data_IF_712385398331
#
_entry.id   IF_712385398331
#
_cell.length_a   1.000
_cell.length_b   1.000
_cell.length_c   1.000
_cell.angle_alpha   90.00
_cell.angle_beta   90.00
_cell.angle_gamma   90.00
#
_symmetry.space_group_name_H-M   'P 1'
#
loop_
_entity.id
_entity.type
_entity.pdbx_description
1 polymer ?
#
# COMPACT_ATOMS: atom_id res chain seq x y z
N UNK A 1 -17.82 11.75 -0.33
CA UNK A 1 -16.42 12.50 -1.33
C UNK A 1 -15.58 12.45 -0.07
N UNK A 2 -13.95 12.08 -1.10
CA UNK A 2 -12.92 12.40 -0.61
C UNK A 2 -11.84 13.76 0.20
N UNK A 3 -12.57 14.73 -0.39
CA UNK A 3 -11.87 16.44 -0.17
C UNK A 3 -10.72 16.19 -0.26
N UNK A 4 -10.68 16.08 -1.76
CA UNK A 4 -8.98 16.53 -2.37
C UNK A 4 -8.59 17.23 -2.65
N UNK A 5 -9.35 18.45 -2.17
CA UNK A 5 -9.73 19.89 -2.59
C UNK A 5 -8.77 20.21 -1.19
N UNK A 6 -9.38 20.03 -0.20
CA UNK A 6 -8.80 20.09 1.37
C UNK A 6 -7.15 19.96 1.78
N UNK A 7 -6.54 20.72 2.30
CA UNK A 7 -5.10 20.21 2.81
C UNK A 7 -4.80 19.58 4.14
N UNK A 8 -4.45 18.06 3.47
CA UNK A 8 -4.08 17.19 4.38
C UNK A 8 -4.31 15.90 3.03
N UNK A 9 -5.39 16.33 2.18
CA UNK A 9 -6.18 15.06 1.52
C UNK A 9 -5.49 15.45 -0.46
N UNK A 10 -4.17 15.50 -0.45
CA UNK A 10 -3.66 15.84 -1.44
C UNK A 10 -3.12 13.94 -1.92
N UNK A 11 -3.11 13.22 -1.56
CA UNK A 11 -3.16 12.17 -1.73
C UNK A 11 -4.28 11.42 -2.57
N UNK A 12 -5.11 11.50 -1.90
CA UNK A 12 -6.86 11.54 -2.77
C UNK A 12 -6.93 12.49 -3.82
N UNK A 13 -6.32 13.30 -4.12
CA UNK A 13 -5.99 14.48 -5.37
C UNK A 13 -5.45 13.55 -6.19
N UNK A 14 -4.16 13.00 -5.85
CA UNK A 14 -3.26 12.42 -6.88
C UNK A 14 -4.01 11.40 -7.69
N UNK A 15 -4.96 10.78 -6.62
CA UNK A 15 -4.98 9.30 -7.47
C UNK A 15 -5.84 9.78 -9.11
N UNK A 16 -6.74 11.16 -9.03
CA UNK A 16 -7.27 11.16 -10.30
C UNK A 16 -6.27 12.15 -10.57
N UNK A 17 -5.05 12.85 -10.99
CA UNK A 17 -4.47 13.57 -11.07
C UNK A 17 -4.24 13.81 -12.80
N UNK A 18 -3.88 14.79 -13.53
CA UNK A 18 -4.04 14.72 -14.74
C UNK A 18 -2.58 14.10 -15.56
N UNK A 19 -1.73 14.66 -14.87
CA UNK A 19 -0.72 13.60 -15.45
C UNK A 19 -0.36 12.27 -15.57
N UNK A 20 -0.96 11.36 -15.14
CA UNK A 20 -1.49 9.96 -14.78
C UNK A 20 -0.17 9.51 -14.21
N UNK A 21 0.05 10.04 -13.72
CA UNK A 21 1.61 9.13 -13.69
C UNK A 21 1.77 8.10 -12.53
N UNK A 22 0.85 7.69 -11.24
CA UNK A 22 0.02 7.01 -10.74
C UNK A 22 -0.36 5.32 -11.48
N UNK A 23 -1.31 5.75 -12.66
CA UNK A 23 -2.01 4.76 -13.32
C UNK A 23 -0.37 4.26 -14.19
N UNK A 24 0.02 5.19 -14.66
CA UNK A 24 1.13 4.95 -15.77
C UNK A 24 2.38 3.98 -14.73
N UNK A 25 2.52 4.16 -13.61
CA UNK A 25 3.94 3.45 -12.74
C UNK A 25 3.24 2.59 -12.40
N UNK A 26 1.92 2.35 -12.06
CA UNK A 26 1.26 0.93 -11.79
C UNK A 26 1.36 -0.03 -12.69
N UNK A 27 0.49 0.50 -14.54
CA UNK A 27 0.55 -0.65 -15.49
C UNK A 27 2.14 -1.15 -15.78
N UNK A 28 2.99 0.06 -15.96
CA UNK A 28 4.06 -0.28 -16.74
C UNK A 28 5.36 -1.35 -15.99
N UNK A 29 5.56 -0.73 -14.50
CA UNK A 29 6.33 -1.08 -13.38
C UNK A 29 6.09 -2.11 -12.86
N UNK A 30 5.35 -2.03 -12.25
CA UNK A 30 4.44 -3.20 -11.53
C UNK A 30 4.90 -4.88 -11.51
N UNK A 31 4.11 -5.21 -12.96
CA UNK A 31 3.82 -6.20 -13.60
C UNK A 31 5.59 -6.64 -13.82
N UNK A 32 6.26 -6.23 -14.25
CA UNK A 32 8.01 -6.50 -14.56
C UNK A 32 8.62 -6.84 -13.45
N UNK A 33 8.51 -5.36 -12.13
CA UNK A 33 9.41 -5.82 -10.70
C UNK A 33 8.71 -7.31 -10.38
N UNK A 34 7.80 -8.15 -10.56
CA UNK A 34 7.09 -9.18 -9.63
C UNK A 34 8.12 -10.04 -10.12
N UNK A 35 9.20 -10.22 -11.43
CA UNK A 35 10.39 -11.13 -11.68
C UNK A 35 11.16 -11.06 -10.90
N UNK A 36 11.85 -9.70 -10.41
CA UNK A 36 12.74 -9.60 -9.24
C UNK A 36 11.91 -9.39 -7.94
N UNK A 37 10.90 -8.79 -7.42
CA UNK A 37 10.49 -8.40 -5.66
C UNK A 37 10.17 -9.92 -5.43
N UNK A 38 9.50 -10.92 -6.23
CA UNK A 38 9.06 -11.75 -5.13
C UNK A 38 10.15 -12.92 -3.83
N UNK A 39 10.67 -13.12 -4.53
CA UNK A 39 11.92 -13.91 -3.43
C UNK A 39 12.68 -12.40 -2.24
N UNK A 40 12.81 -11.39 -2.39
CA UNK A 40 12.93 -10.53 -1.12
C UNK A 40 11.67 -10.21 -0.67
N UNK A 41 10.17 -10.07 -1.22
CA UNK A 41 9.20 -9.99 -0.39
C UNK A 41 8.71 -11.16 0.39
N UNK A 42 9.07 -12.14 -0.02
CA UNK A 42 9.05 -13.31 0.72
C UNK A 42 9.79 -13.51 2.00
N UNK A 43 11.11 -12.96 1.70
CA UNK A 43 12.18 -12.79 3.33
C UNK A 43 11.46 -11.54 4.05
N UNK A 44 11.14 -10.55 3.35
CA UNK A 44 10.62 -9.55 3.93
C UNK A 44 9.55 -9.76 5.36
N UNK A 45 8.76 -10.86 4.34
CA UNK A 45 7.14 -11.48 4.87
C UNK A 45 7.52 -11.92 6.40
N UNK A 46 8.49 -13.16 5.72
CA UNK A 46 9.05 -14.00 7.03
C UNK A 46 9.80 -12.79 8.28
N UNK A 47 10.17 -12.17 8.17
CA UNK A 47 10.80 -11.28 8.92
C UNK A 47 9.80 -10.25 9.83
N UNK A 48 8.38 -9.51 8.87
CA UNK A 48 7.63 -9.05 9.43
C UNK A 48 6.47 -9.88 10.38
N UNK A 49 6.26 -11.08 10.01
CA UNK A 49 5.36 -11.84 10.53
C UNK A 49 6.19 -12.43 11.67
N UNK A 50 7.39 -12.61 12.30
CA UNK A 50 8.51 -13.15 13.32
C UNK A 50 8.07 -11.45 14.69
N UNK A 51 8.36 -10.31 13.39
CA UNK A 51 8.43 -9.19 14.80
C UNK A 51 7.33 -8.85 14.51
N UNK A 52 5.75 -9.10 14.23
CA UNK A 52 4.60 -8.98 14.71
C UNK A 52 4.09 -10.01 15.50
N UNK A 53 3.65 -11.08 15.52
CA UNK A 53 3.43 -11.84 16.41
C UNK A 53 4.09 -12.66 17.20
N UNK A 54 5.93 -12.56 17.16
CA UNK A 54 6.68 -13.15 17.94
C UNK A 54 7.02 -14.77 17.58
N UNK A 55 7.65 -14.72 18.22
CA UNK A 55 8.54 -16.63 18.20
C UNK A 55 7.78 -17.28 19.44
N UNK A 56 6.65 -16.86 19.92
CA UNK A 56 6.09 -17.72 21.35
C UNK A 56 5.62 -18.96 20.46
N UNK A 57 5.42 -20.37 21.14
CA UNK A 57 5.29 -21.21 20.83
C UNK A 57 3.85 -21.50 21.07
N UNK A 58 3.37 -20.82 22.51
CA UNK A 58 2.07 -20.90 22.79
C UNK A 58 1.26 -20.11 21.73
N UNK A 59 0.07 -20.07 22.15
CA UNK A 59 -1.44 -19.54 21.65
C UNK A 59 -1.43 -17.68 21.92
N UNK A 60 -1.25 -17.20 21.24
CA UNK A 60 -1.00 -15.52 21.31
C UNK A 60 -2.79 -14.87 20.91
N UNK A 61 -3.10 -13.71 21.51
CA UNK A 61 -4.29 -12.86 21.15
C UNK A 61 -3.81 -12.05 20.09
N UNK A 62 -4.18 -10.92 18.92
CA UNK A 62 -4.05 -10.41 18.44
C UNK A 62 -5.41 -9.73 17.77
N UNK A 63 -5.08 -8.41 17.91
CA UNK A 63 -5.84 -7.85 16.51
C UNK A 63 -5.54 -8.22 15.63
N UNK A 64 -6.56 -8.80 14.84
CA UNK A 64 -5.90 -9.39 13.41
C UNK A 64 -6.10 -8.42 12.36
N UNK A 65 -6.93 -6.75 12.33
CA UNK A 65 -6.84 -6.39 11.46
C UNK A 65 -5.98 -5.44 11.29
N UNK A 66 -5.29 -4.56 12.76
CA UNK A 66 -4.33 -3.96 12.60
C UNK A 66 -2.30 -4.66 12.66
N UNK A 67 -2.70 -6.01 13.05
CA UNK A 67 -1.41 -6.96 12.93
C UNK A 67 -1.36 -7.44 11.65
N UNK A 68 -2.54 -7.22 10.32
CA UNK A 68 -2.35 -7.45 8.85
C UNK A 68 -1.68 -6.33 8.75
N UNK A 69 -2.44 -5.17 9.40
CA UNK A 69 -2.25 -3.55 8.42
C UNK A 69 -0.78 -3.04 8.47
N UNK A 70 -0.23 -3.86 9.93
CA UNK A 70 1.50 -3.65 10.18
C UNK A 70 2.21 -4.41 9.05
N UNK A 71 1.34 -5.87 9.15
CA UNK A 71 2.16 -6.67 8.07
C UNK A 71 2.32 -6.16 6.80
N UNK A 72 1.16 -5.63 6.02
CA UNK A 72 1.41 -4.81 4.39
C UNK A 72 1.79 -3.72 4.76
N UNK A 73 2.07 -2.71 5.70
CA UNK A 73 2.63 -1.67 5.26
C UNK A 73 4.43 -1.73 5.35
N UNK A 74 4.60 -2.97 5.85
CA UNK A 74 6.08 -3.65 6.05
C UNK A 74 6.34 -3.51 4.45
N UNK A 75 5.59 -4.95 3.85
CA UNK A 75 5.65 -5.48 2.66
C UNK A 75 5.53 -4.21 1.72
N UNK A 76 4.91 -3.60 1.71
CA UNK A 76 4.38 -2.73 0.42
C UNK A 76 5.29 -1.44 0.64
N UNK A 77 6.02 -1.63 1.64
CA UNK A 77 7.02 -0.09 1.78
C UNK A 77 8.56 -0.91 1.11
N UNK A 78 8.80 -2.58 1.35
CA UNK A 78 9.87 -3.18 0.50
C UNK A 78 9.54 -2.98 -0.88
N UNK A 79 8.26 -3.03 -1.57
CA UNK A 79 8.09 -2.85 -2.81
C UNK A 79 8.44 -1.61 -3.58
N UNK A 80 7.57 -0.95 -2.63
CA UNK A 80 8.07 0.69 -3.44
C UNK A 80 9.21 1.54 -3.24
N UNK A 81 9.73 1.29 -2.30
CA UNK A 81 10.81 2.05 -1.91
C UNK A 81 12.01 1.20 -1.49
N UNK A 82 12.28 0.15 -1.80
CA UNK A 82 13.24 -0.72 -1.82
C UNK A 82 14.29 -0.73 0.04
N UNK A 83 15.54 -1.00 -0.34
CA UNK A 83 16.41 -1.50 1.01
C UNK A 83 16.45 0.12 1.70
N UNK A 84 16.41 1.27 1.40
CA UNK A 84 17.05 2.38 1.78
C UNK A 84 15.67 2.84 3.39
N UNK A 85 14.48 2.77 2.51
CA UNK A 85 13.78 3.59 3.52
C UNK A 85 12.77 2.29 3.97
N UNK A 86 12.77 1.02 3.41
CA UNK A 86 11.69 -0.01 3.78
C UNK A 86 11.93 -0.57 4.99
N UNK A 87 12.90 -0.11 5.84
CA UNK A 87 12.84 -0.17 7.44
C UNK A 87 12.33 0.98 8.48
N UNK A 88 12.47 2.41 7.20
CA UNK A 88 12.10 3.14 7.90
C UNK A 88 10.83 3.70 9.08
N UNK A 89 11.12 3.18 10.53
CA UNK A 89 9.51 3.30 11.49
C UNK A 89 9.19 4.39 11.40
N UNK A 90 9.50 5.42 11.21
CA UNK A 90 8.78 6.93 11.18
C UNK A 90 8.38 6.80 9.65
N UNK A 91 8.02 6.45 8.54
CA UNK A 91 7.80 5.89 7.38
C UNK A 91 6.63 4.78 7.68
N UNK A 92 6.58 4.14 8.23
CA UNK A 92 6.14 2.97 8.64
C UNK A 92 4.71 3.50 9.41
N UNK A 93 5.23 4.21 10.48
CA UNK A 93 4.10 5.01 12.01
C UNK A 93 3.39 6.15 10.22
N UNK A 94 3.98 6.85 9.45
CA UNK A 94 3.39 7.82 8.63
C UNK A 94 2.45 7.03 7.89
N UNK A 95 2.58 6.23 7.57
CA UNK A 95 1.94 5.28 6.03
C UNK A 95 0.71 5.29 6.81
N UNK A 96 1.00 3.77 7.80
CA UNK A 96 -0.22 3.23 8.33
C UNK A 96 -1.10 4.24 9.21
N UNK A 97 -0.81 5.75 9.93
CA UNK A 97 -1.39 5.98 10.74
C UNK A 97 -2.35 7.34 9.53
N UNK A 98 -1.36 7.24 7.90
CA UNK A 98 -2.44 8.67 7.37
C UNK A 98 -3.27 7.25 6.59
N UNK A 99 -3.05 6.14 5.99
CA UNK A 99 -4.13 5.11 5.72
C UNK A 99 -5.55 5.03 6.41
N UNK A 100 -5.30 5.18 8.04
CA UNK A 100 -6.28 5.08 9.02
C UNK A 100 -7.26 6.07 8.87
N UNK A 101 -6.51 7.50 9.42
CA UNK A 101 -7.27 8.38 9.78
C UNK A 101 -7.14 8.89 8.96
N UNK A 102 -6.79 9.31 7.52
CA UNK A 102 -7.10 10.16 6.58
C UNK A 102 -8.93 9.53 6.04
N UNK A 103 -9.48 8.22 5.97
CA UNK A 103 -10.40 8.20 5.86
C UNK A 103 -11.48 8.18 6.75
N UNK A 104 -11.04 8.26 8.03
CA UNK A 104 -11.72 8.45 9.13
C UNK A 104 -12.12 9.82 9.07
N UNK A 105 -10.85 11.03 9.12
CA UNK A 105 -11.44 12.06 8.25
C UNK A 105 -12.32 12.78 7.55
N UNK A 106 -12.12 11.57 6.40
CA UNK A 106 -12.95 12.59 5.28
C UNK A 106 -14.48 11.77 5.40
N UNK A 107 -14.53 10.79 6.42
CA UNK A 107 -16.09 10.40 6.89
C UNK A 107 -16.11 11.43 7.75
N UNK A 108 -15.79 11.51 8.55
CA UNK A 108 -16.16 12.80 9.24
C UNK A 108 -16.49 14.28 9.19
N UNK A 109 -15.79 14.64 7.45
CA UNK A 109 -16.09 15.67 6.74
C UNK A 109 -17.12 15.77 5.80
N UNK A 110 -17.67 14.18 5.60
CA UNK A 110 -18.98 14.46 4.97
C UNK A 110 -20.40 14.11 5.67
N UNK A 111 -20.54 14.18 7.00
CA UNK A 111 -21.66 14.63 7.84
C UNK A 111 -21.62 16.07 8.13
N UNK A 112 -20.44 16.78 7.72
CA UNK A 112 -20.55 18.40 8.02
C UNK A 112 -21.27 18.99 6.37
N UNK A 113 -21.79 20.47 6.72
CA UNK A 113 -22.47 20.94 5.53
C UNK A 113 -21.16 21.93 4.99
N UNK A 114 -20.97 21.66 3.44
CA UNK A 114 -19.98 22.02 2.68
C UNK A 114 -19.58 23.11 3.54
N UNK A 115 -20.07 24.48 3.82
CA UNK A 115 -19.50 25.72 3.68
C UNK A 115 -18.58 25.86 4.90
N UNK A 116 -18.70 24.57 6.01
CA UNK A 116 -17.85 24.54 7.41
C UNK A 116 -17.08 23.61 7.10
N UNK A 117 -16.52 22.76 5.86
CA UNK A 117 -15.64 21.64 5.67
C UNK A 117 -14.45 21.71 5.69
N UNK A 118 -13.64 23.87 5.31
CA UNK A 118 -12.66 23.93 5.18
C UNK A 118 -12.50 24.11 6.91
N UNK A 119 -13.68 24.86 7.33
CA UNK A 119 -13.05 24.97 9.30
C UNK A 119 -12.92 23.88 9.55
N UNK A 120 -13.78 22.89 9.98
CA UNK A 120 -13.48 21.43 10.21
C UNK A 120 -12.28 20.96 9.99
N UNK A 121 -11.92 20.99 8.90
CA UNK A 121 -10.39 20.27 8.36
C UNK A 121 -9.40 20.90 8.97
N UNK A 122 -9.76 22.44 9.75
CA UNK A 122 -8.24 23.46 10.18
C UNK A 122 -8.28 23.52 11.74
N UNK A 123 -9.71 22.70 12.04
CA UNK A 123 -9.52 22.81 13.46
C UNK A 123 -9.90 21.60 14.26
N UNK A 124 -10.35 20.48 13.21
CA UNK A 124 -10.51 19.16 13.55
C UNK A 124 -9.05 18.68 14.38
N UNK A 125 -8.87 17.61 15.11
CA UNK A 125 -7.74 16.90 15.63
C UNK A 125 -7.38 16.18 14.27
N UNK A 126 -8.21 14.67 13.73
CA UNK A 126 -7.36 14.35 13.29
C UNK A 126 -7.41 14.48 11.50
N UNK A 127 -8.19 15.74 11.37
CA UNK A 127 -7.62 16.51 9.99
C UNK A 127 -6.37 17.46 10.37
N UNK A 128 -5.98 17.36 11.25
CA UNK A 128 -4.81 18.56 11.42
C UNK A 128 -3.77 17.45 11.59
N UNK A 129 -3.61 16.31 12.28
CA UNK A 129 -3.32 14.64 12.09
C UNK A 129 -2.92 14.01 10.68
N UNK A 130 -3.68 14.27 9.80
CA UNK A 130 -3.73 13.81 8.33
C UNK A 130 -2.74 14.83 7.53
N UNK A 131 -2.95 16.03 7.92
CA UNK A 131 -1.76 17.32 7.12
C UNK A 131 -0.47 16.80 8.12
N UNK A 132 -0.38 16.82 9.17
CA UNK A 132 0.74 16.41 10.14
C UNK A 132 1.67 15.30 9.72
N UNK A 133 0.87 13.93 9.02
CA UNK A 133 1.46 12.78 8.60
C UNK A 133 1.71 13.46 7.35
N UNK A 134 0.73 14.18 6.08
CA UNK A 134 1.66 14.20 5.01
C UNK A 134 2.85 15.56 4.86
N UNK A 135 3.03 16.19 5.78
CA UNK A 135 4.45 16.96 5.73
C UNK A 135 5.48 16.06 6.69
N UNK A 136 5.46 15.27 7.22
CA UNK A 136 5.97 14.29 7.71
C UNK A 136 6.54 13.31 6.51
N UNK A 137 5.85 12.45 5.51
CA UNK A 137 6.16 11.59 4.43
C UNK A 137 6.96 12.92 3.61
N UNK A 138 6.60 14.21 3.08
CA UNK A 138 7.45 14.98 2.66
C UNK A 138 9.02 15.13 3.47
N UNK A 139 8.70 15.09 4.25
CA UNK A 139 10.24 15.38 5.31
C UNK A 139 11.24 14.19 5.43
N UNK A 140 10.83 13.06 4.90
CA UNK A 140 10.87 11.53 4.84
C UNK A 140 11.38 11.26 3.22
N UNK A 141 10.77 11.64 2.40
CA UNK A 141 10.70 11.08 1.32
C UNK A 141 11.77 12.38 0.26
N UNK A 142 11.69 13.61 0.28
CA UNK A 142 12.04 14.78 0.12
C UNK A 142 13.77 14.54 -0.12
N UNK A 143 14.76 14.14 1.46
CA UNK A 143 15.84 14.18 1.31
C UNK A 143 16.35 13.13 0.29
N UNK A 144 15.54 11.61 0.37
CA UNK A 144 15.76 10.74 -0.49
C UNK A 144 15.88 10.95 -2.19
N UNK A 145 14.86 11.73 -2.14
CA UNK A 145 14.93 12.07 -3.94
C UNK A 145 16.18 12.73 -4.10
N UNK A 146 16.21 14.05 -3.15
CA UNK A 146 17.02 14.50 -3.61
C UNK A 146 18.54 14.08 -4.05
N UNK A 147 19.05 13.33 -2.76
CA UNK A 147 20.24 12.28 -2.66
C UNK A 147 20.25 11.61 -4.24
N UNK A 148 19.77 11.16 -4.68
CA UNK A 148 19.41 10.36 -6.02
C UNK A 148 19.58 10.78 -7.29
N UNK A 149 18.56 12.46 -7.35
CA UNK A 149 19.10 13.19 -8.21
C UNK A 149 20.19 13.49 -8.47
N UNK A 150 20.95 13.69 -7.29
CA UNK A 150 22.31 14.47 -7.19
C UNK A 150 23.18 13.47 -7.25
N UNK A 151 23.34 12.22 -6.88
CA UNK A 151 23.78 10.71 -7.30
C UNK A 151 24.29 11.09 -8.74
N UNK A 152 22.78 11.17 -9.58
CA UNK A 152 22.28 10.78 -10.98
C UNK A 152 23.47 11.96 -11.70
N UNK A 153 23.21 13.10 -11.54
CA UNK A 153 23.51 14.32 -12.14
C UNK A 153 25.30 13.94 -12.29
N UNK A 154 25.63 14.27 -10.99
CA UNK A 154 27.56 13.13 -10.56
C UNK A 154 27.73 12.53 -11.62
N UNK A 155 27.10 11.21 -11.67
CA UNK A 155 27.10 9.91 -12.69
C UNK A 155 27.37 10.71 -14.25
N UNK A 156 26.65 11.52 -14.67
CA UNK A 156 26.29 11.88 -15.88
C UNK A 156 27.38 13.01 -16.28
N UNK A 157 27.56 13.91 -15.26
CA UNK A 157 28.71 14.88 -15.42
C UNK A 157 29.79 14.14 -15.78
N UNK A 158 30.46 13.02 -14.57
CA UNK A 158 31.76 12.16 -14.64
C UNK A 158 31.80 11.19 -15.80
N UNK A 159 30.77 11.04 -16.55
CA UNK A 159 30.75 9.78 -17.99
C UNK A 159 30.60 8.64 -17.25
N UNK A 160 30.26 8.26 -16.21
CA UNK A 160 29.83 7.46 -15.22
C UNK A 160 28.50 6.41 -15.74
N UNK A 161 28.26 5.40 -15.41
CA UNK A 161 27.14 4.78 -15.50
C UNK A 161 26.15 5.11 -14.48
N UNK A 162 25.09 5.65 -15.15
CA UNK A 162 23.76 6.29 -14.12
C UNK A 162 23.48 5.13 -13.64
N UNK A 163 23.32 5.43 -12.09
CA UNK A 163 22.82 4.50 -10.78
C UNK A 163 21.38 4.27 -11.25
N UNK A 164 20.89 3.45 -11.02
CA UNK A 164 19.30 2.97 -11.48
C UNK A 164 18.61 2.19 -10.49
N UNK A 165 17.55 2.41 -9.65
CA UNK A 165 17.30 2.17 -8.58
C UNK A 165 15.36 1.20 -8.80
N UNK A 166 15.61 -0.01 -8.08
CA UNK A 166 14.59 -0.95 -8.80
C UNK A 166 12.87 -0.81 -7.61
N UNK A 167 12.30 0.68 -8.03
CA UNK A 167 11.81 1.04 -6.76
C UNK A 167 10.65 2.42 -7.36
N UNK A 168 9.66 2.24 -6.74
CA UNK A 168 8.70 2.95 -7.25
C UNK A 168 9.17 4.71 -7.69
N UNK A 169 9.90 5.10 -6.42
CA UNK A 169 10.48 6.37 -6.66
C UNK A 169 11.52 6.67 -7.96
N UNK A 170 12.66 5.82 -8.31
CA UNK A 170 12.71 5.54 -9.95
C UNK A 170 11.80 5.60 -10.88
N UNK A 171 11.06 4.99 -10.99
CA UNK A 171 10.14 4.22 -11.74
C UNK A 171 9.04 5.63 -12.03
N UNK A 172 8.37 6.64 -11.15
CA UNK A 172 7.77 7.68 -10.76
C UNK A 172 9.40 8.86 -11.64
N UNK A 173 9.92 8.92 -11.47
CA UNK A 173 11.32 9.67 -12.22
C UNK A 173 11.48 9.17 -13.85
N UNK A 174 11.35 8.57 -13.79
CA UNK A 174 11.68 7.60 -15.10
C UNK A 174 9.74 7.87 -16.17
N UNK A 175 8.80 7.66 -15.24
CA UNK A 175 7.57 8.02 -15.89
C UNK A 175 7.13 9.40 -15.89
N UNK A 176 7.13 10.16 -15.20
CA UNK A 176 7.03 12.05 -15.17
C UNK A 176 7.58 12.63 -16.71
N UNK A 177 8.92 12.24 -16.64
CA UNK A 177 9.43 12.52 -18.27
C UNK A 177 9.57 13.54 -17.94
N UNK A 178 9.95 14.47 -16.97
CA UNK A 178 10.02 15.89 -16.31
C UNK A 178 9.20 16.91 -16.22
N UNK A 179 7.61 15.89 -16.03
CA UNK A 179 6.74 17.22 -15.48
C UNK A 179 7.02 16.64 -13.84
N UNK A 180 6.24 18.32 -13.38
CA UNK A 180 6.17 18.55 -12.05
C UNK A 180 5.55 17.83 -11.33
N UNK A 181 5.93 16.91 -10.22
CA UNK A 181 4.79 16.36 -9.30
C UNK A 181 5.64 16.52 -7.68
N UNK A 182 5.11 16.06 -7.10
CA UNK A 182 5.47 16.48 -5.49
C UNK A 182 5.06 14.70 -5.75
N UNK A 183 6.11 14.32 -5.57
CA UNK A 183 6.83 13.02 -5.17
C UNK A 183 6.73 12.70 -3.70
N UNK A 184 6.69 13.05 -2.48
CA UNK A 184 5.93 12.62 -1.54
C UNK A 184 4.96 12.10 -1.50
N UNK A 185 4.03 13.05 -1.93
CA UNK A 185 2.52 13.00 -2.05
C UNK A 185 1.90 11.53 -2.61
N UNK A 186 2.84 11.29 -4.06
CA UNK A 186 2.80 10.68 -5.03
C UNK A 186 3.45 8.93 -4.38
N UNK A 187 4.56 8.79 -3.14
CA UNK A 187 5.19 7.82 -2.35
C UNK A 187 3.54 7.37 -1.20
N UNK A 188 3.53 8.51 -0.83
CA UNK A 188 2.08 8.63 0.05
C UNK A 188 0.96 7.74 -0.20
N UNK A 189 0.63 8.70 -1.24
CA UNK A 189 -0.27 7.66 -2.17
C UNK A 189 -0.20 6.17 -2.07
N UNK A 190 0.48 6.24 -3.52
CA UNK A 190 0.77 4.97 -3.44
C UNK A 190 1.28 4.01 -2.20
N UNK A 191 1.91 3.81 -1.22
CA UNK A 191 1.28 3.36 -0.27
C UNK A 191 0.43 3.36 0.63
N UNK A 192 -0.68 4.03 0.55
CA UNK A 192 -1.89 3.79 1.35
C UNK A 192 -2.89 3.01 0.66
N UNK A 193 -2.70 3.44 -0.61
CA UNK A 193 -3.63 2.68 -1.48
C UNK A 193 -3.69 0.91 -1.81
N UNK A 194 -2.18 0.65 -1.38
CA UNK A 194 -1.66 -0.82 -1.60
C UNK A 194 -1.78 -1.53 -0.08
N UNK A 195 -1.77 -0.27 1.16
CA UNK A 195 -1.85 -0.85 1.90
C UNK A 195 -3.33 -0.91 2.80
N UNK A 196 -3.80 -0.08 2.39
CA UNK A 196 -5.81 -0.30 2.55
C UNK A 196 -6.58 -1.38 1.77
N UNK A 197 -5.90 -1.51 0.13
CA UNK A 197 -6.91 -2.56 -0.57
C UNK A 197 -5.99 -4.27 0.20
N UNK A 198 -4.74 -4.20 0.01
CA UNK A 198 -4.71 -5.92 0.59
C UNK A 198 -4.52 -5.83 1.92
N UNK A 199 -4.61 -5.03 2.81
CA UNK A 199 -5.16 -5.76 4.45
C UNK A 199 -6.47 -6.07 4.35
N UNK A 200 -7.62 -5.51 3.35
CA UNK A 200 -8.86 -5.90 3.68
C UNK A 200 -8.51 -6.58 2.54
N UNK A 201 -8.41 -7.01 1.55
CA UNK A 201 -8.06 -8.50 1.04
C UNK A 201 -7.85 -9.76 2.28
N UNK A 202 -6.55 -9.40 2.15
CA UNK A 202 -5.96 -10.70 3.38
C UNK A 202 -6.86 -10.56 4.43
N UNK A 203 -7.42 -9.74 5.21
CA UNK A 203 -8.16 -9.87 6.09
C UNK A 203 -9.76 -10.84 5.79
N UNK A 204 -10.52 -10.29 4.46
CA UNK A 204 -11.40 -10.87 4.03
C UNK A 204 -11.44 -12.32 3.96
N UNK A 205 -10.22 -12.71 3.42
CA UNK A 205 -9.95 -14.28 2.93
C UNK A 205 -9.75 -14.98 4.44
N UNK A 206 -8.73 -14.25 4.61
CA UNK A 206 -8.35 -14.93 6.24
C UNK A 206 -10.29 -15.27 7.30
N UNK A 207 -10.66 -13.99 6.84
CA UNK A 207 -12.33 -14.27 7.68
C UNK A 207 -13.29 -15.56 7.17
N UNK A 208 -12.93 -15.23 5.90
CA UNK A 208 -13.36 -16.30 4.73
C UNK A 208 -13.32 -17.45 4.91
N UNK A 209 -11.65 -17.94 5.81
CA UNK A 209 -11.57 -19.70 5.72
C UNK A 209 -11.55 -19.68 6.79
N UNK A 210 -11.07 -18.89 7.78
CA UNK A 210 -12.06 -19.62 9.35
C UNK A 210 -13.43 -19.86 9.13
N UNK A 211 -14.11 -19.74 8.42
CA UNK A 211 -15.38 -20.11 7.86
C UNK A 211 -15.28 -21.59 7.20
N UNK A 212 -14.45 -21.69 6.82
CA UNK A 212 -14.46 -22.80 5.50
C UNK A 212 -13.18 -23.94 6.30
N UNK A 213 -12.96 -24.57 7.01
CA UNK A 213 -11.84 -24.62 7.02
C UNK A 213 -11.30 -26.45 6.53
N UNK A 214 -12.50 -27.00 5.84
CA UNK A 214 -12.20 -28.13 4.48
C UNK A 214 -10.86 -27.75 3.59
N UNK A 215 -11.27 -25.89 3.33
CA UNK A 215 -9.96 -25.52 2.28
C UNK A 215 -8.71 -25.54 2.64
N UNK A 216 -8.28 -25.20 3.74
CA UNK A 216 -7.28 -24.67 4.76
C UNK A 216 -6.08 -26.25 4.20
N UNK A 217 -5.91 -27.12 4.39
CA UNK A 217 -5.46 -28.72 4.21
C UNK A 217 -4.91 -28.31 2.49
N UNK A 218 -6.01 -27.97 1.70
CA UNK A 218 -5.79 -28.43 0.36
C UNK A 218 -5.23 -27.15 -0.17
N UNK A 219 -5.09 -26.00 0.51
CA UNK A 219 -4.46 -24.35 -0.39
C UNK A 219 -2.74 -24.72 0.59
N UNK A 220 -2.62 -25.48 1.76
CA UNK A 220 -1.22 -25.61 2.18
C UNK A 220 -0.47 -26.72 1.44
N UNK A 221 -1.19 -27.27 0.85
CA UNK A 221 -0.55 -28.99 0.19
C UNK A 221 -0.40 -27.68 -1.55
N UNK A 222 -1.31 -27.32 -1.92
CA UNK A 222 -0.86 -26.35 -3.30
C UNK A 222 0.37 -25.61 -2.89
N UNK A 223 0.42 -24.64 -1.88
CA UNK A 223 1.81 -23.76 -1.44
C UNK A 223 2.76 -24.66 -1.49
N UNK A 224 3.04 -25.55 -0.64
CA UNK A 224 4.25 -26.56 -0.43
C UNK A 224 4.60 -27.32 -1.55
N UNK A 225 3.58 -27.48 -2.68
CA UNK A 225 4.07 -28.21 -3.43
C UNK A 225 4.41 -27.80 -4.69
N UNK A 226 3.98 -26.65 -4.81
CA UNK A 226 4.19 -25.40 -5.90
C UNK A 226 5.81 -24.59 -5.43
N UNK A 227 5.85 -24.49 -4.27
CA UNK A 227 6.77 -23.55 -3.64
C UNK A 227 8.36 -24.78 -3.66
N UNK A 228 7.99 -25.96 -3.38
CA UNK A 228 8.93 -26.97 -3.45
C UNK A 228 9.40 -27.01 -4.79
N UNK A 229 8.93 -26.89 -5.82
CA UNK A 229 9.46 -27.33 -7.23
C UNK A 229 9.68 -26.39 -8.07
N UNK A 230 9.42 -24.93 -7.53
CA UNK A 230 9.90 -23.40 -8.28
C UNK A 230 10.43 -22.61 -7.80
N UNK A 231 10.32 -22.50 -6.57
CA UNK A 231 10.87 -21.81 -5.15
C UNK A 231 9.98 -20.54 -5.04
N UNK A 232 10.77 -19.35 -4.67
CA UNK A 232 9.85 -17.94 -4.83
C UNK A 232 10.16 -17.21 -5.92
N UNK A 233 9.39 -17.91 -7.20
CA UNK A 233 9.79 -17.20 -8.44
C UNK A 233 7.97 -16.61 -9.01
N UNK A 234 8.24 -15.93 -10.23
CA UNK A 234 6.68 -15.40 -10.88
C UNK A 234 5.98 -16.25 -11.43
N UNK A 235 6.40 -17.50 -11.76
CA UNK A 235 5.54 -18.81 -12.04
C UNK A 235 5.20 -19.78 -10.93
N UNK A 236 5.72 -19.61 -9.94
CA UNK A 236 5.31 -20.40 -8.78
C UNK A 236 4.10 -19.87 -8.47
N UNK A 237 3.68 -18.28 -8.19
CA UNK A 237 2.54 -17.63 -7.76
C UNK A 237 1.07 -17.40 -8.63
N UNK A 238 1.92 -17.80 -9.60
CA UNK A 238 0.78 -18.10 -11.34
C UNK A 238 -0.05 -19.64 -11.07
N UNK A 239 1.14 -20.73 -10.91
CA UNK A 239 0.80 -21.95 -10.67
C UNK A 239 -0.09 -21.98 -9.12
N UNK A 240 -0.69 -21.60 -8.32
CA UNK A 240 -1.12 -21.56 -6.96
C UNK A 240 -2.62 -21.15 -7.18
N UNK A 241 -3.19 -22.06 -8.22
CA UNK A 241 -4.42 -22.09 -8.82
C UNK A 241 -5.89 -22.20 -7.39
N UNK A 242 -5.50 -22.67 -6.63
CA UNK A 242 -6.60 -22.87 -5.06
C UNK A 242 -5.99 -21.76 -4.28
N UNK A 243 -4.87 -20.98 -4.13
CA UNK A 243 -4.79 -19.57 -3.42
C UNK A 243 -5.68 -18.56 -4.32
N UNK A 244 -5.43 -18.50 -5.54
CA UNK A 244 -6.27 -17.31 -6.60
C UNK A 244 -7.55 -17.66 -6.57
N UNK A 245 -8.04 -19.26 -6.29
CA UNK A 245 -9.57 -19.50 -6.21
C UNK A 245 -9.75 -18.96 -5.21
N UNK A 246 -9.45 -19.05 -4.03
CA UNK A 246 -10.10 -18.92 -2.79
C UNK A 246 -9.77 -17.17 -2.38
N UNK A 247 -9.24 -16.27 -3.18
CA UNK A 247 -8.67 -15.17 -3.01
C UNK A 247 -9.94 -14.07 -3.63
N UNK A 248 -10.33 -14.56 -4.97
CA UNK A 248 -11.25 -14.27 -5.73
C UNK A 248 -12.49 -14.89 -5.22
N UNK A 249 -12.86 -15.63 -4.48
CA UNK A 249 -14.21 -16.07 -4.13
C UNK A 249 -14.48 -15.32 -2.67
N UNK A 250 -13.38 -15.23 -1.78
CA UNK A 250 -13.57 -14.08 -0.78
C UNK A 250 -13.82 -12.75 -1.50
N UNK A 251 -13.29 -12.01 -2.23
CA UNK A 251 -13.39 -11.00 -3.50
C UNK A 251 -15.14 -10.64 -3.33
N UNK A 252 -15.61 -11.96 -4.00
CA UNK A 252 -16.92 -11.98 -4.95
C UNK A 252 -17.81 -11.95 -3.43
N UNK A 253 -17.66 -12.39 -2.33
CA UNK A 253 -18.80 -12.63 -1.22
C UNK A 253 -18.41 -11.38 -0.41
N UNK A 254 -17.34 -10.93 -0.21
CA UNK A 254 -16.95 -9.64 0.69
C UNK A 254 -15.88 -8.62 -0.01
N UNK A 255 -16.89 -8.10 -1.17
CA UNK A 255 -16.29 -7.12 -1.84
C UNK A 255 -15.74 -5.55 -1.07
N UNK A 256 -14.55 -5.47 -1.40
CA UNK A 256 -13.60 -4.42 -0.84
C UNK A 256 -14.56 -3.14 -1.01
N UNK A 257 -14.47 -2.25 -0.23
CA UNK A 257 -15.15 -1.24 0.33
C UNK A 257 -15.56 0.37 -1.22
N UNK A 258 -15.26 0.15 -2.08
CA UNK A 258 -14.93 0.51 -3.90
C UNK A 258 -16.10 -0.53 -4.31
N UNK A 259 -16.48 -1.69 -4.30
CA UNK A 259 -17.60 -2.00 -4.41
C UNK A 259 -19.17 -1.71 -3.61
N UNK A 260 -19.04 -1.31 -2.51
CA UNK A 260 -19.50 -1.10 -1.52
C UNK A 260 -20.18 0.08 -1.66
N UNK A 261 -19.98 0.67 -1.63
CA UNK A 261 -20.55 1.94 -2.52
C UNK A 261 -21.24 2.61 -3.89
N UNK A 262 -20.65 1.44 -4.96
CA UNK A 262 -22.36 0.78 -5.59
C UNK A 262 -23.33 0.41 -5.46
N UNK A 263 -23.12 -0.53 -4.71
CA UNK A 263 -24.22 -1.29 -4.03
C UNK A 263 -25.16 -1.08 -3.19
N UNK A 264 -24.62 0.22 -2.24
CA UNK A 264 -25.11 0.74 -0.79
C UNK A 264 -26.02 2.32 -1.12
N UNK A 265 -26.41 1.88 -2.76
CA UNK A 265 -27.61 3.06 -3.46
C UNK A 265 -28.93 2.80 -3.27
N UNK A 266 -29.48 1.69 -3.10
CA UNK A 266 -30.83 1.10 -2.63
C UNK A 266 -31.42 0.83 -1.50
N UNK A 267 -31.00 1.13 -0.30
CA UNK A 267 -31.50 0.88 1.06
C UNK A 267 -32.70 1.95 0.94
N UNK A 268 -34.12 1.99 0.46
CA UNK A 268 -34.92 2.69 1.06
C UNK A 268 -35.50 2.01 1.61
N UNK A 269 -35.56 2.58 3.26
CA UNK A 269 -36.49 1.91 3.75
C UNK A 269 -38.38 2.35 3.70
N UNK A 270 -38.78 1.16 3.24
CA UNK A 270 -40.23 1.01 3.19
C UNK A 270 -40.77 -0.24 4.53
#
# INVERSE_FOLDING_TARGET
DFHAHLPGFEAFAFLDHPTQILPIVLRKQLTKYLNTVTEPLSSEASFATHHIFGESPGWQKTLAYDSLLDLIARLSSRVFLGDEICRNEDWFKVTKNYTVISFASAAKLNVAPAPLRPLMNWFDPSCKEVRANLNQARRIISPVIEKRRQLKAKAMAAGQPVPTFNDAIDWAETECQGKPYDAAVFQLTLSFVAIHTSTDLLYNTMMYLVKKPEFINALRQEIIGVLRAEGWKKTALYNMKLVDSALKEAQRLLPGDVCKFTYSGNWNHK
#
